data_IF_741065147895
#
_entry.id   IF_741065147895
#
_cell.length_a   1.000
_cell.length_b   1.000
_cell.length_c   1.000
_cell.angle_alpha   90.00
_cell.angle_beta   90.00
_cell.angle_gamma   90.00
#
_symmetry.space_group_name_H-M   'P 1'
#
loop_
_entity.id
_entity.type
_entity.pdbx_description
1 polymer ?
#
# COMPACT_ATOMS: atom_id res chain seq x y z
N UNK A 1 -53.51 -3.42 71.65
CA UNK A 1 -52.63 -2.33 70.73
C UNK A 1 -51.63 -2.93 70.41
N UNK A 2 -51.91 -2.89 68.75
CA UNK A 2 -51.36 -3.37 67.73
C UNK A 2 -49.71 -2.38 67.27
N UNK A 3 -49.20 -2.93 67.28
CA UNK A 3 -47.58 -2.95 66.26
C UNK A 3 -47.34 -4.08 65.53
N UNK A 4 -46.84 -3.88 64.07
CA UNK A 4 -47.01 -4.73 63.49
C UNK A 4 -45.77 -4.32 62.69
N UNK A 5 -45.00 -5.27 62.00
CA UNK A 5 -43.54 -5.92 61.05
C UNK A 5 -43.76 -4.17 59.86
N UNK A 6 -42.40 -3.56 60.10
CA UNK A 6 -41.93 -3.53 58.36
C UNK A 6 -40.31 -3.74 58.33
N UNK A 7 -39.60 -4.03 57.34
CA UNK A 7 -38.32 -4.09 57.32
C UNK A 7 -37.68 -3.32 55.85
N UNK A 8 -36.45 -3.09 56.53
CA UNK A 8 -36.19 -1.60 55.51
C UNK A 8 -35.44 -2.44 53.96
N UNK A 9 -36.45 -1.59 53.42
CA UNK A 9 -36.08 -1.52 51.91
C UNK A 9 -34.65 -0.49 51.50
N UNK A 10 -33.58 -0.79 50.76
CA UNK A 10 -32.63 0.35 50.40
C UNK A 10 -33.41 1.04 49.20
N UNK A 11 -32.74 1.90 48.66
CA UNK A 11 -33.24 3.02 47.97
C UNK A 11 -33.15 2.77 46.53
N UNK A 12 -34.21 2.75 45.76
CA UNK A 12 -33.81 2.45 44.30
C UNK A 12 -33.52 3.48 43.82
N UNK A 13 -32.59 4.01 43.21
CA UNK A 13 -31.64 5.16 42.38
C UNK A 13 -32.58 5.23 41.33
N UNK A 14 -32.55 6.02 40.29
CA UNK A 14 -33.77 6.25 39.28
C UNK A 14 -33.56 4.94 38.00
N UNK A 15 -34.63 4.45 37.25
CA UNK A 15 -34.65 3.55 36.35
C UNK A 15 -33.97 3.75 35.20
N UNK A 16 -32.57 3.39 35.16
CA UNK A 16 -32.20 3.40 33.49
C UNK A 16 -33.50 3.40 32.50
N UNK A 17 -33.78 3.84 31.78
CA UNK A 17 -34.64 4.03 30.48
C UNK A 17 -33.81 3.19 29.54
N UNK A 18 -33.92 1.98 29.71
CA UNK A 18 -33.39 0.84 28.77
C UNK A 18 -33.89 1.68 27.56
N UNK A 19 -32.81 1.90 26.64
CA UNK A 19 -33.11 2.09 25.29
C UNK A 19 -32.98 0.58 24.79
N UNK A 20 -34.34 0.72 24.47
CA UNK A 20 -35.21 0.02 23.31
C UNK A 20 -34.43 -0.30 22.03
N UNK A 21 -33.99 -0.91 21.39
CA UNK A 21 -33.63 -1.04 20.00
C UNK A 21 -34.34 -1.57 19.50
N UNK A 22 -34.76 -0.49 18.84
CA UNK A 22 -35.70 -0.56 17.47
C UNK A 22 -35.06 -0.95 16.10
N UNK A 23 -34.95 -1.95 16.10
CA UNK A 23 -34.62 -2.71 14.74
C UNK A 23 -36.01 -2.51 13.99
N UNK A 24 -35.97 -1.61 13.07
CA UNK A 24 -37.39 -1.26 12.34
C UNK A 24 -36.84 -2.76 11.61
N UNK A 25 -37.69 -3.49 11.89
CA UNK A 25 -37.74 -4.97 10.65
C UNK A 25 -38.58 -4.44 9.62
N UNK A 26 -37.74 -4.72 8.20
CA UNK A 26 -38.04 -5.12 7.18
C UNK A 26 -37.33 -6.39 6.53
N UNK A 27 -37.64 -7.37 6.54
CA UNK A 27 -37.29 -8.55 5.63
C UNK A 27 -38.30 -7.81 4.35
N UNK A 28 -38.15 -7.74 3.16
CA UNK A 28 -39.06 -7.20 2.23
C UNK A 28 -39.33 -6.15 1.10
N UNK A 29 -38.36 -6.50 0.21
CA UNK A 29 -38.24 -4.97 -0.90
C UNK A 29 -39.13 -3.99 -0.59
N UNK A 30 -39.47 -2.78 0.05
CA UNK A 30 -40.24 -1.92 -0.48
C UNK A 30 -39.02 -0.91 -0.41
N UNK A 31 -39.26 -0.03 -1.62
CA UNK A 31 -38.51 1.23 -2.08
C UNK A 31 -39.37 2.28 -1.79
N UNK A 32 -38.68 3.03 -0.55
CA UNK A 32 -38.91 4.14 0.36
C UNK A 32 -38.85 5.48 -0.54
N UNK A 33 -40.11 5.96 -1.18
CA UNK A 33 -40.20 7.44 -2.14
C UNK A 33 -39.42 8.19 -1.93
N UNK A 34 -40.29 8.46 -0.52
CA UNK A 34 -39.51 9.84 0.36
C UNK A 34 -39.71 9.40 1.46
N UNK A 35 -38.65 10.42 2.12
CA UNK A 35 -38.27 10.38 4.25
C UNK A 35 -39.54 10.58 4.71
N UNK A 36 -40.78 11.53 4.49
CA UNK A 36 -41.68 11.29 5.15
C UNK A 36 -43.07 9.93 5.13
N UNK A 37 -42.52 8.88 4.37
CA UNK A 37 -43.11 7.75 4.41
C UNK A 37 -42.55 6.70 5.25
N UNK A 38 -41.37 7.10 5.92
CA UNK A 38 -40.08 6.47 6.79
C UNK A 38 -40.63 7.07 7.67
N UNK A 39 -40.74 8.30 8.55
CA UNK A 39 -41.39 8.87 9.52
C UNK A 39 -42.52 8.95 10.05
N UNK A 40 -43.27 8.89 9.46
CA UNK A 40 -44.58 8.52 9.78
C UNK A 40 -45.10 7.27 10.24
N UNK A 41 -44.72 5.84 9.41
CA UNK A 41 -45.24 5.14 9.83
C UNK A 41 -44.16 4.37 11.03
N UNK A 42 -43.16 5.13 11.17
CA UNK A 42 -42.15 4.64 12.12
C UNK A 42 -42.74 5.51 13.11
N UNK A 43 -43.01 6.13 13.28
CA UNK A 43 -43.70 7.02 14.24
C UNK A 43 -44.77 5.95 14.66
N UNK A 44 -46.18 5.95 14.15
CA UNK A 44 -46.93 5.23 14.24
C UNK A 44 -46.34 3.48 14.88
N UNK A 45 -45.40 3.07 14.32
CA UNK A 45 -44.84 1.43 15.35
C UNK A 45 -44.69 1.87 16.38
N UNK A 46 -43.59 3.12 16.54
CA UNK A 46 -42.86 3.39 18.00
C UNK A 46 -43.82 3.74 18.90
N UNK A 47 -45.29 3.92 18.77
CA UNK A 47 -45.90 4.68 19.59
C UNK A 47 -45.85 6.26 19.96
N UNK A 48 -45.16 7.03 19.28
CA UNK A 48 -45.56 8.33 19.32
C UNK A 48 -46.48 9.16 19.40
N UNK A 49 -47.01 9.91 20.05
CA UNK A 49 -47.95 11.09 19.97
C UNK A 49 -47.75 11.51 19.10
N UNK A 50 -49.16 11.97 18.23
CA UNK A 50 -49.10 12.58 16.83
C UNK A 50 -48.63 14.41 16.60
N UNK A 51 -48.25 15.11 18.26
CA UNK A 51 -48.54 16.05 18.61
C UNK A 51 -46.92 16.19 18.68
N UNK A 52 -45.76 15.02 19.10
CA UNK A 52 -44.42 14.95 19.38
C UNK A 52 -43.36 15.62 18.14
N UNK A 53 -42.22 16.23 18.04
CA UNK A 53 -41.12 16.12 17.33
C UNK A 53 -40.37 15.15 17.44
N UNK A 54 -40.54 14.18 15.80
CA UNK A 54 -39.34 13.13 16.26
C UNK A 54 -38.52 13.63 14.63
N UNK A 55 -37.18 13.22 14.90
CA UNK A 55 -35.82 13.49 14.16
C UNK A 55 -35.37 12.20 13.27
N UNK A 56 -35.32 12.50 11.87
CA UNK A 56 -34.68 10.98 11.54
C UNK A 56 -33.11 11.11 11.69
N UNK A 57 -32.17 10.22 12.35
CA UNK A 57 -30.82 10.17 12.21
C UNK A 57 -30.26 9.03 11.36
N UNK A 58 -29.31 8.79 11.06
CA UNK A 58 -28.60 7.41 10.85
C UNK A 58 -27.93 6.62 11.95
N UNK A 59 -28.04 5.65 11.58
CA UNK A 59 -27.48 5.09 12.86
C UNK A 59 -26.04 4.90 13.18
N UNK A 60 -25.61 4.89 12.64
CA UNK A 60 -24.16 4.81 12.00
C UNK A 60 -23.00 6.12 12.55
N UNK A 61 -23.40 6.96 12.08
CA UNK A 61 -22.92 8.85 12.45
C UNK A 61 -23.77 9.58 13.03
N UNK A 62 -24.87 9.07 13.63
CA UNK A 62 -26.01 10.40 13.53
C UNK A 62 -26.44 11.33 13.25
N UNK A 63 -25.83 11.24 11.80
CA UNK A 63 -26.20 12.44 11.08
C UNK A 63 -27.48 12.65 10.83
N UNK A 64 -27.93 13.91 11.02
CA UNK A 64 -29.67 14.57 11.01
C UNK A 64 -29.82 14.15 9.59
N UNK A 65 -30.90 13.74 9.25
CA UNK A 65 -31.60 13.55 7.89
C UNK A 65 -33.18 14.31 7.75
N UNK A 66 -33.11 15.85 7.38
CA UNK A 66 -34.28 16.51 7.43
C UNK A 66 -34.39 16.65 5.79
N UNK A 67 -33.60 16.59 4.81
CA UNK A 67 -33.64 16.88 3.26
C UNK A 67 -34.41 15.69 2.58
N UNK A 68 -34.92 15.98 1.74
CA UNK A 68 -35.28 14.79 0.92
C UNK A 68 -34.61 14.28 -0.26
N UNK A 69 -33.71 15.49 -0.59
CA UNK A 69 -32.67 15.40 -1.63
C UNK A 69 -31.55 14.31 -1.19
N UNK A 70 -31.29 14.43 0.34
CA UNK A 70 -30.08 13.77 1.10
C UNK A 70 -30.78 12.41 1.05
N UNK A 71 -32.12 12.18 1.28
CA UNK A 71 -32.46 10.96 1.87
C UNK A 71 -32.40 9.57 0.42
N UNK A 72 -32.59 10.36 -1.00
CA UNK A 72 -32.31 9.82 -2.24
C UNK A 72 -30.58 9.27 -2.25
N UNK A 73 -30.17 10.52 -2.16
CA UNK A 73 -28.57 9.94 -2.06
C UNK A 73 -27.84 8.67 -1.10
N UNK A 74 -28.73 8.24 -0.33
CA UNK A 74 -28.40 7.12 0.98
C UNK A 74 -28.43 5.61 0.16
N UNK A 75 -27.61 4.70 0.18
CA UNK A 75 -27.68 3.69 -0.42
C UNK A 75 -29.17 2.77 0.73
N UNK A 76 -29.61 1.95 -0.36
CA UNK A 76 -30.90 0.91 0.01
C UNK A 76 -30.90 0.76 1.26
N UNK A 77 -29.88 0.32 1.78
CA UNK A 77 -29.47 -0.59 3.04
C UNK A 77 -29.59 0.23 4.09
N UNK A 78 -29.48 1.58 3.57
CA UNK A 78 -28.82 2.54 5.43
C UNK A 78 -30.07 2.21 6.41
N UNK A 79 -29.74 2.08 7.30
CA UNK A 79 -30.41 2.30 9.00
C UNK A 79 -30.52 3.67 9.46
N UNK A 80 -32.02 3.74 9.88
CA UNK A 80 -32.23 5.04 10.05
C UNK A 80 -32.72 4.74 11.45
N UNK A 81 -32.38 6.01 12.75
CA UNK A 81 -33.31 6.06 14.27
C UNK A 81 -33.77 7.01 14.10
N UNK A 82 -34.95 7.24 14.62
CA UNK A 82 -36.01 7.72 14.99
C UNK A 82 -35.83 8.09 16.36
N UNK A 83 -35.58 9.49 16.77
CA UNK A 83 -35.51 10.64 17.66
C UNK A 83 -36.46 11.39 18.67
N UNK A 84 -36.63 11.45 19.56
CA UNK A 84 -37.67 12.38 20.78
C UNK A 84 -37.12 13.07 20.60
N UNK A 85 -37.56 14.43 20.74
CA UNK A 85 -37.23 15.84 21.16
C UNK A 85 -35.97 16.00 22.35
N UNK A 86 -36.26 15.00 22.87
CA UNK A 86 -35.33 14.58 24.91
C UNK A 86 -34.27 13.61 24.30
N UNK A 87 -34.18 12.59 23.15
CA UNK A 87 -33.30 11.61 22.80
C UNK A 87 -31.92 12.55 22.36
N UNK A 88 -30.71 11.96 22.46
CA UNK A 88 -29.49 12.49 21.35
C UNK A 88 -28.99 11.10 21.19
N UNK A 89 -28.72 11.20 19.77
CA UNK A 89 -27.75 10.26 19.19
C UNK A 89 -26.48 9.79 19.95
N UNK A 90 -26.54 8.54 20.42
CA UNK A 90 -25.28 8.02 20.92
C UNK A 90 -24.99 7.28 20.14
N UNK A 91 -23.50 7.05 19.96
CA UNK A 91 -22.63 6.34 18.93
C UNK A 91 -23.19 4.77 20.10
N UNK A 92 -23.63 4.12 19.43
CA UNK A 92 -23.60 2.59 19.92
C UNK A 92 -22.44 2.19 20.28
N UNK A 93 -22.17 1.85 21.38
CA UNK A 93 -20.91 1.47 21.95
C UNK A 93 -20.75 -0.49 21.36
N UNK A 94 -20.64 -0.41 19.80
CA UNK A 94 -19.78 -1.38 19.12
C UNK A 94 -18.59 -1.54 19.53
N UNK A 95 -18.35 -2.75 20.45
CA UNK A 95 -16.77 -2.96 20.80
C UNK A 95 -16.44 -3.01 19.61
N UNK A 96 -16.35 -2.30 18.84
CA UNK A 96 -15.44 -2.53 17.54
C UNK A 96 -14.27 -2.01 17.84
N UNK A 97 -13.17 -2.98 17.67
CA UNK A 97 -11.40 -2.61 18.23
C UNK A 97 -11.08 -1.90 17.39
N UNK A 98 -11.10 -0.91 17.35
CA UNK A 98 -10.93 0.38 16.43
C UNK A 98 -10.10 1.64 17.06
N UNK A 99 -10.66 2.10 18.44
CA UNK A 99 -10.59 3.69 18.55
C UNK A 99 -10.67 3.66 20.39
N UNK A 100 -10.29 2.44 20.73
CA UNK A 100 -10.65 2.65 22.67
C UNK A 100 -9.34 3.19 23.22
N UNK A 101 -7.88 3.07 22.07
CA UNK A 101 -6.81 3.72 22.92
C UNK A 101 -6.18 4.69 23.42
N UNK A 102 -7.49 5.79 23.10
CA UNK A 102 -7.14 7.51 23.10
C UNK A 102 -7.11 7.93 24.45
N UNK A 103 -8.25 6.81 25.10
CA UNK A 103 -8.51 7.00 26.85
C UNK A 103 -7.38 6.98 27.79
N UNK A 104 -6.53 6.26 27.66
CA UNK A 104 -5.89 5.18 28.57
C UNK A 104 -4.58 6.27 28.61
N UNK A 105 -4.38 7.28 28.29
CA UNK A 105 -3.27 8.16 28.41
C UNK A 105 -3.14 8.76 30.02
N UNK A 106 -3.32 8.35 30.88
CA UNK A 106 -2.90 9.01 32.16
C UNK A 106 -3.35 7.68 33.44
N UNK A 107 -1.72 7.96 33.85
CA UNK A 107 -1.45 7.12 35.00
C UNK A 107 -1.18 5.28 35.14
N UNK A 108 0.54 6.51 34.57
CA UNK A 108 1.65 5.15 35.01
C UNK A 108 1.46 5.04 36.59
N UNK A 109 1.27 3.90 36.90
CA UNK A 109 1.36 3.52 38.14
C UNK A 109 1.72 2.29 38.03
N UNK A 110 3.48 1.98 38.41
CA UNK A 110 3.76 0.87 38.63
C UNK A 110 3.02 -0.06 40.01
N UNK A 111 2.84 -1.38 39.46
CA UNK A 111 2.12 -1.93 40.83
C UNK A 111 2.94 -3.79 40.15
N UNK A 112 3.53 -4.18 41.40
CA UNK A 112 3.96 -5.73 41.29
C UNK A 112 2.71 -6.15 41.96
N UNK A 113 2.07 -7.34 41.08
CA UNK A 113 0.91 -8.67 42.17
C UNK A 113 0.47 -9.52 40.70
N UNK A 114 1.39 -10.67 40.95
CA UNK A 114 0.91 -11.64 40.87
C UNK A 114 -0.76 -11.92 40.71
N UNK A 115 -1.67 -12.38 40.21
CA UNK A 115 -2.67 -12.99 39.69
C UNK A 115 -3.09 -13.09 37.98
N UNK A 116 -3.33 -14.18 37.79
CA UNK A 116 -3.83 -14.11 36.33
C UNK A 116 -5.25 -13.46 35.85
N UNK A 117 -5.12 -12.79 34.89
CA UNK A 117 -5.96 -11.67 34.51
C UNK A 117 -5.51 -10.91 33.14
N UNK A 118 -5.58 -11.36 32.02
CA UNK A 118 -5.49 -10.97 30.68
C UNK A 118 -5.58 -10.01 30.73
N UNK A 119 -4.70 -8.59 30.81
CA UNK A 119 -4.10 -7.67 29.96
C UNK A 119 -3.58 -8.33 28.28
N UNK A 120 -4.88 -8.13 27.70
CA UNK A 120 -4.72 -8.83 26.20
C UNK A 120 -3.26 -8.59 25.84
N UNK A 121 -2.23 -9.12 25.96
CA UNK A 121 -0.96 -8.71 25.21
C UNK A 121 -0.88 -8.04 24.24
N UNK A 122 -0.64 -7.13 23.08
CA UNK A 122 -1.01 -6.89 21.97
C UNK A 122 -0.57 -7.44 20.76
N UNK A 123 0.23 -8.68 21.24
CA UNK A 123 0.53 -9.56 20.07
C UNK A 123 -0.63 -10.70 20.25
N UNK A 124 -1.17 -11.09 21.17
CA UNK A 124 -1.96 -12.05 21.40
C UNK A 124 -3.19 -12.04 19.93
N UNK A 125 -3.81 -11.26 20.21
CA UNK A 125 -5.23 -11.11 18.96
C UNK A 125 -4.32 -11.16 17.81
N UNK A 126 -3.14 -10.31 17.19
CA UNK A 126 -2.99 -10.49 16.21
C UNK A 126 -2.10 -11.82 15.56
N UNK A 127 -1.26 -12.95 16.78
CA UNK A 127 -1.19 -14.33 16.60
C UNK A 127 -2.17 -15.17 16.22
N UNK A 128 -3.74 -15.06 17.21
CA UNK A 128 -4.85 -15.35 16.87
C UNK A 128 -5.53 -15.28 15.21
N UNK A 129 -5.30 -13.83 15.30
CA UNK A 129 -5.67 -13.40 13.58
C UNK A 129 -4.51 -14.34 12.50
N UNK A 130 -3.67 -14.05 12.37
CA UNK A 130 -2.24 -15.14 11.94
C UNK A 130 -3.12 -16.31 11.85
N UNK A 131 -2.95 -16.94 12.92
CA UNK A 131 -3.53 -18.42 12.92
C UNK A 131 -4.44 -18.73 11.97
N UNK A 132 -5.83 -17.81 12.03
CA UNK A 132 -6.86 -18.03 11.86
C UNK A 132 -6.25 -17.64 9.82
N UNK A 133 -5.63 -17.20 9.36
CA UNK A 133 -5.11 -16.77 8.16
C UNK A 133 -3.70 -16.05 7.85
N UNK A 134 -2.73 -16.82 7.53
CA UNK A 134 -1.57 -16.21 7.48
C UNK A 134 -1.16 -14.77 6.00
N UNK A 135 -2.58 -14.82 5.35
CA UNK A 135 -2.42 -13.53 4.23
C UNK A 135 -2.74 -12.75 5.20
N UNK A 136 -3.12 -12.46 6.05
CA UNK A 136 -3.28 -11.44 6.98
C UNK A 136 -2.10 -10.43 7.41
N UNK A 137 -0.67 -11.06 7.17
CA UNK A 137 0.67 -10.49 7.37
C UNK A 137 0.67 -8.83 6.14
N UNK A 138 -0.07 -9.12 5.07
CA UNK A 138 0.01 -8.16 3.79
C UNK A 138 -0.55 -7.21 4.32
N UNK A 139 -1.68 -6.81 4.90
CA UNK A 139 -2.45 -6.11 5.47
C UNK A 139 -2.21 -5.83 6.76
N UNK A 140 -1.43 -6.04 7.43
CA UNK A 140 -0.72 -5.65 8.89
C UNK A 140 0.14 -4.83 8.82
N UNK A 141 0.00 -3.50 9.95
CA UNK A 141 0.63 -2.58 10.18
C UNK A 141 2.53 -3.22 9.96
N UNK A 142 3.15 -2.30 10.06
CA UNK A 142 4.59 -2.67 10.16
C UNK A 142 4.86 -2.41 11.82
N UNK A 143 4.48 -1.70 12.32
CA UNK A 143 3.91 -2.11 14.27
C UNK A 143 3.35 -3.27 14.55
N UNK A 144 2.55 -3.33 13.94
CA UNK A 144 1.64 -4.66 14.11
C UNK A 144 2.69 -6.06 13.88
N UNK A 145 3.03 -6.30 12.66
CA UNK A 145 4.42 -7.08 12.64
C UNK A 145 5.48 -7.02 13.88
N UNK A 146 6.25 -5.40 13.74
CA UNK A 146 6.94 -5.51 14.95
C UNK A 146 6.51 -6.20 16.08
N UNK A 147 5.12 -6.01 16.85
CA UNK A 147 4.92 -6.65 18.11
C UNK A 147 4.54 -8.45 17.94
N UNK A 148 4.45 -8.89 16.79
CA UNK A 148 4.64 -10.22 16.50
C UNK A 148 6.11 -10.89 16.74
N UNK A 149 6.98 -9.89 16.11
CA UNK A 149 8.44 -10.27 16.08
C UNK A 149 9.10 -10.35 16.96
N UNK A 150 8.75 -8.94 18.20
CA UNK A 150 9.24 -8.83 19.74
C UNK A 150 8.77 -10.06 20.17
N UNK A 151 7.41 -10.72 19.61
CA UNK A 151 6.82 -11.62 21.14
C UNK A 151 7.98 -12.80 21.57
N UNK A 152 7.39 -13.15 22.69
CA UNK A 152 8.40 -14.47 23.29
C UNK A 152 8.03 -15.40 22.72
N UNK A 153 9.45 -15.69 21.99
CA UNK A 153 8.98 -17.39 21.12
C UNK A 153 8.03 -18.37 21.72
N UNK A 154 8.23 -18.60 22.97
CA UNK A 154 7.22 -19.98 23.74
C UNK A 154 5.80 -19.74 23.98
N UNK A 155 5.59 -18.66 23.91
CA UNK A 155 4.06 -18.13 24.40
C UNK A 155 3.79 -17.98 22.58
N UNK A 156 3.77 -17.39 21.87
CA UNK A 156 3.68 -17.25 20.15
C UNK A 156 3.58 -18.41 20.17
N UNK A 157 4.24 -19.42 19.60
CA UNK A 157 4.23 -21.09 19.45
C UNK A 157 3.07 -21.68 20.33
N UNK A 158 2.93 -21.72 21.29
CA UNK A 158 1.55 -21.98 21.97
C UNK A 158 0.24 -20.88 21.45
N UNK A 159 0.45 -19.83 21.30
CA UNK A 159 -0.58 -19.27 20.58
C UNK A 159 -1.30 -19.78 19.33
N UNK A 160 -0.07 -19.79 18.50
CA UNK A 160 -0.21 -20.06 17.36
C UNK A 160 -0.51 -22.11 16.80
N UNK A 161 0.19 -22.78 18.20
CA UNK A 161 0.04 -24.15 17.99
C UNK A 161 1.00 -24.85 16.81
N UNK A 162 2.58 -24.23 16.97
CA UNK A 162 3.10 -24.24 16.41
C UNK A 162 3.84 -24.71 17.32
N UNK A 163 5.43 -26.16 16.70
CA UNK A 163 6.33 -26.14 17.36
C UNK A 163 7.61 -24.74 17.27
N UNK A 164 7.84 -24.34 18.15
CA UNK A 164 9.09 -23.24 18.73
C UNK A 164 9.96 -23.03 17.67
N UNK A 165 10.78 -24.16 16.91
CA UNK A 165 11.05 -23.55 15.74
C UNK A 165 10.96 -23.32 14.56
N UNK A 166 9.60 -23.88 14.52
CA UNK A 166 8.47 -23.14 13.32
C UNK A 166 8.55 -21.51 13.59
N UNK A 167 8.35 -21.21 14.64
CA UNK A 167 7.95 -20.08 15.33
C UNK A 167 9.40 -19.27 15.45
N UNK A 168 10.27 -19.71 15.39
CA UNK A 168 11.63 -18.84 15.10
C UNK A 168 11.37 -18.60 13.47
N UNK A 169 11.37 -19.56 12.87
CA UNK A 169 11.43 -19.13 11.27
C UNK A 169 10.67 -18.48 10.90
N UNK A 170 9.07 -18.23 11.41
CA UNK A 170 8.34 -17.45 10.69
C UNK A 170 8.61 -16.22 11.51
N UNK A 171 9.22 -15.53 12.70
CA UNK A 171 9.70 -14.21 13.46
C UNK A 171 10.80 -13.94 12.37
N UNK A 172 11.48 -14.67 11.93
CA UNK A 172 13.12 -14.21 11.23
C UNK A 172 12.26 -14.07 10.16
N UNK A 173 11.25 -14.75 9.02
CA UNK A 173 10.89 -14.23 7.97
C UNK A 173 10.25 -12.92 7.89
N UNK A 174 9.48 -12.78 9.36
CA UNK A 174 8.70 -11.21 9.50
C UNK A 174 9.76 -10.43 9.40
N UNK A 175 10.84 -10.57 10.43
CA UNK A 175 11.54 -9.67 10.21
C UNK A 175 12.21 -9.68 9.08
N UNK A 176 12.46 -10.35 8.47
CA UNK A 176 12.89 -9.94 6.55
C UNK A 176 11.78 -9.29 5.61
N UNK A 177 11.08 -9.06 6.12
CA UNK A 177 9.23 -8.54 5.39
C UNK A 177 9.55 -7.16 5.93
N UNK A 178 9.86 -6.96 7.49
CA UNK A 178 9.58 -5.66 7.70
C UNK A 178 11.05 -5.23 6.98
N UNK A 179 11.91 -5.51 7.24
CA UNK A 179 13.68 -5.00 6.47
C UNK A 179 13.34 -4.55 5.40
N UNK A 180 12.32 -5.48 4.38
CA UNK A 180 12.30 -5.01 2.87
C UNK A 180 11.33 -3.73 2.62
N UNK A 181 10.38 -3.94 3.24
CA UNK A 181 9.34 -2.68 3.70
C UNK A 181 10.66 -1.65 3.83
N UNK A 182 11.26 -1.02 4.88
CA UNK A 182 12.51 -0.06 5.35
C UNK A 182 12.94 0.18 3.68
N UNK A 183 13.64 -1.30 3.65
CA UNK A 183 15.00 -0.44 1.98
C UNK A 183 14.24 -0.09 1.40
N UNK A 184 12.49 -1.01 0.49
CA UNK A 184 11.86 0.11 -0.41
C UNK A 184 11.93 1.62 0.07
N UNK A 185 11.63 1.85 1.21
CA UNK A 185 11.03 2.79 2.05
C UNK A 185 12.26 4.03 1.51
N UNK A 186 13.29 3.44 1.76
CA UNK A 186 14.50 4.07 1.65
C UNK A 186 15.02 4.69 0.73
N UNK A 187 14.69 3.36 -0.59
CA UNK A 187 14.85 3.31 -2.16
C UNK A 187 14.06 4.38 -2.73
N UNK A 188 12.74 4.49 -2.44
CA UNK A 188 11.90 5.23 -2.72
C UNK A 188 12.19 7.39 -2.17
N UNK A 189 12.80 7.34 -1.05
CA UNK A 189 13.29 8.31 -0.44
C UNK A 189 14.40 9.03 -1.69
N UNK A 190 15.67 7.47 -1.68
CA UNK A 190 16.57 8.28 -2.76
C UNK A 190 16.18 8.64 -3.88
N UNK A 191 15.54 7.96 -4.59
CA UNK A 191 15.00 8.21 -5.85
C UNK A 191 14.04 9.47 -6.32
N UNK A 192 13.64 9.95 -5.14
CA UNK A 192 12.72 11.39 -4.66
C UNK A 192 14.09 12.40 -4.42
N UNK A 193 14.98 12.27 -4.10
CA UNK A 193 16.08 13.45 -3.38
C UNK A 193 17.05 13.52 -5.00
N UNK A 194 17.22 12.05 -5.20
CA UNK A 194 17.91 12.58 -7.11
C UNK A 194 16.80 13.16 -8.18
N UNK A 195 15.46 12.88 -8.31
CA UNK A 195 14.72 13.32 -9.52
C UNK A 195 15.06 15.18 -9.10
N UNK A 196 14.65 15.19 -7.44
CA UNK A 196 14.38 16.81 -7.15
C UNK A 196 15.94 17.25 -7.35
N UNK A 197 17.04 16.62 -7.54
CA UNK A 197 18.48 17.00 -7.73
C UNK A 197 18.63 17.52 -9.55
N UNK A 198 18.27 16.07 -10.32
CA UNK A 198 17.84 16.84 -11.66
C UNK A 198 16.98 17.98 -12.00
N UNK A 199 15.70 17.87 -11.33
CA UNK A 199 15.10 19.22 -12.07
C UNK A 199 15.71 20.39 -11.38
N UNK A 200 16.55 20.60 -10.23
CA UNK A 200 17.59 21.98 -9.82
C UNK A 200 18.67 22.13 -11.13
N UNK A 201 19.48 20.82 -11.31
CA UNK A 201 20.27 20.96 -12.24
C UNK A 201 19.48 21.53 -13.73
N UNK A 202 18.21 20.96 -13.79
CA UNK A 202 17.87 21.80 -15.28
C UNK A 202 17.46 22.82 -15.06
N UNK A 203 17.20 23.77 -13.93
CA UNK A 203 16.59 24.93 -13.74
C UNK A 203 18.47 25.57 -13.38
N UNK A 204 19.14 25.16 -13.42
CA UNK A 204 20.36 26.22 -13.13
C UNK A 204 20.92 26.20 -15.01
N UNK A 205 20.54 25.08 -15.37
CA UNK A 205 20.82 25.20 -17.11
C UNK A 205 19.98 26.00 -17.98
N UNK A 206 18.62 26.62 -17.31
CA UNK A 206 17.63 27.06 -17.66
C UNK A 206 17.51 28.70 -17.73
N UNK A 207 18.06 28.83 -16.25
CA UNK A 207 18.21 30.26 -16.08
C UNK A 207 19.09 31.07 -17.03
N UNK A 208 18.94 31.57 -18.19
CA UNK A 208 19.63 32.49 -18.75
C UNK A 208 19.96 33.69 -18.30
N UNK A 209 21.43 33.76 -18.37
CA UNK A 209 21.89 34.75 -17.91
C UNK A 209 21.53 35.59 -19.16
N UNK A 210 21.02 36.74 -18.01
CA UNK A 210 20.02 38.28 -18.36
C UNK A 210 21.85 39.20 -18.58
N UNK A 211 22.30 38.91 -19.91
CA UNK A 211 23.10 39.52 -20.92
C UNK A 211 22.07 40.29 -22.06
N UNK A 212 21.92 40.92 -21.70
CA UNK A 212 21.14 42.24 -22.68
C UNK A 212 21.40 41.56 -24.16
N UNK A 213 20.94 40.90 -25.69
CA UNK A 213 20.21 41.52 -26.53
C UNK A 213 18.99 41.17 -27.30
N UNK A 214 18.71 41.61 -27.87
CA UNK A 214 17.11 41.14 -28.26
C UNK A 214 17.23 41.08 -29.67
N UNK A 215 16.18 40.23 -30.25
CA UNK A 215 16.17 39.96 -31.91
C UNK A 215 15.39 38.52 -31.55
N UNK A 216 13.99 38.28 -31.56
CA UNK A 216 13.39 37.41 -31.88
C UNK A 216 13.10 36.32 -33.06
N UNK A 217 12.65 35.27 -32.66
CA UNK A 217 12.05 34.32 -34.06
C UNK A 217 11.47 33.45 -33.45
N UNK A 218 10.01 33.47 -33.47
CA UNK A 218 9.43 31.96 -33.19
C UNK A 218 10.04 30.65 -34.40
N UNK A 219 10.68 29.59 -34.00
CA UNK A 219 10.53 28.40 -34.32
C UNK A 219 10.41 27.48 -33.52
N UNK A 220 9.52 26.22 -34.08
CA UNK A 220 9.12 25.32 -33.33
C UNK A 220 9.63 24.07 -33.93
N UNK A 221 11.27 23.61 -33.25
CA UNK A 221 11.69 22.64 -33.77
C UNK A 221 12.13 21.17 -32.44
N UNK A 222 12.19 20.41 -32.18
CA UNK A 222 12.26 19.61 -30.82
C UNK A 222 13.58 18.98 -30.54
N UNK A 223 13.57 18.80 -29.16
CA UNK A 223 14.91 19.08 -28.15
C UNK A 223 15.71 17.83 -29.01
N UNK A 224 16.50 19.29 -28.81
CA UNK A 224 18.28 19.15 -30.43
C UNK A 224 18.59 18.49 -29.10
N UNK A 225 18.92 17.17 -28.98
CA UNK A 225 20.26 16.30 -28.20
C UNK A 225 21.30 17.01 -28.83
N UNK A 226 22.19 17.42 -28.17
CA UNK A 226 23.66 18.23 -28.59
C UNK A 226 24.54 17.44 -28.85
N UNK A 227 25.15 17.18 -30.35
CA UNK A 227 25.57 16.11 -30.79
C UNK A 227 26.68 17.10 -31.26
N UNK A 228 28.00 16.64 -31.18
CA UNK A 228 29.21 17.21 -31.20
C UNK A 228 29.22 17.39 -32.72
N UNK A 229 28.79 17.92 -33.56
CA UNK A 229 29.27 17.96 -34.84
C UNK A 229 30.72 17.58 -35.38
N UNK A 230 31.98 17.51 -34.88
CA UNK A 230 33.15 17.50 -35.14
C UNK A 230 33.50 15.67 -34.80
N UNK A 231 32.99 15.27 -33.90
CA UNK A 231 32.91 13.83 -33.44
C UNK A 231 32.10 12.90 -33.42
N UNK A 232 30.48 13.28 -33.66
CA UNK A 232 29.42 12.91 -33.70
C UNK A 232 29.20 11.30 -32.55
N UNK A 233 30.00 12.11 -31.73
CA UNK A 233 29.51 11.77 -30.28
C UNK A 233 28.31 12.75 -29.31
N UNK A 234 27.42 12.17 -28.52
CA UNK A 234 26.88 13.05 -27.45
C UNK A 234 27.56 13.82 -26.95
N UNK A 235 27.82 15.06 -26.28
CA UNK A 235 28.70 15.70 -25.23
C UNK A 235 28.91 14.73 -23.76
N UNK A 236 27.71 13.77 -23.62
CA UNK A 236 28.05 12.68 -22.17
C UNK A 236 28.43 12.17 -22.50
N UNK A 237 28.65 11.47 -23.19
CA UNK A 237 29.72 10.27 -24.26
C UNK A 237 30.99 10.98 -23.97
N UNK A 238 31.59 12.09 -24.65
CA UNK A 238 32.61 12.56 -25.00
C UNK A 238 33.24 12.68 -23.15
N UNK A 239 32.59 13.67 -21.96
CA UNK A 239 32.31 13.44 -21.35
C UNK A 239 32.98 12.46 -20.17
N UNK A 240 32.26 10.92 -20.40
CA UNK A 240 32.52 9.75 -19.88
C UNK A 240 33.97 9.53 -20.00
N UNK A 241 33.84 9.11 -21.89
CA UNK A 241 35.08 8.79 -22.45
C UNK A 241 36.64 9.66 -21.68
N UNK A 242 36.68 10.84 -22.18
CA UNK A 242 37.67 11.73 -21.79
C UNK A 242 37.83 11.95 -19.84
N UNK A 243 36.58 11.07 -19.48
CA UNK A 243 36.81 10.77 -17.70
C UNK A 243 38.03 10.28 -17.04
N UNK A 244 37.89 10.32 -15.67
CA UNK A 244 38.98 9.29 -15.16
C UNK A 244 38.47 8.38 -14.66
N UNK A 245 37.33 7.80 -14.71
CA UNK A 245 36.77 6.57 -14.50
C UNK A 245 37.20 5.10 -15.86
N UNK A 246 36.21 4.29 -15.44
CA UNK A 246 36.32 3.37 -16.57
C UNK A 246 35.32 3.17 -17.30
N UNK A 247 35.48 4.20 -18.12
CA UNK A 247 34.52 4.44 -19.36
C UNK A 247 33.48 3.12 -20.08
N UNK A 248 34.51 2.38 -20.28
CA UNK A 248 33.85 0.76 -21.04
C UNK A 248 32.24 0.44 -19.77
N UNK A 249 32.70 0.50 -18.76
CA UNK A 249 31.22 -0.04 -17.98
C UNK A 249 30.77 1.04 -17.81
N UNK A 250 30.81 2.21 -18.05
CA UNK A 250 29.70 3.21 -17.75
C UNK A 250 28.15 3.63 -18.74
N UNK A 251 29.00 3.33 -20.37
CA UNK A 251 28.09 3.67 -21.63
C UNK A 251 27.32 2.50 -21.70
N UNK A 252 26.28 3.08 -22.64
CA UNK A 252 25.23 1.97 -22.79
C UNK A 252 25.90 1.30 -24.08
N UNK A 253 25.27 -0.07 -23.86
CA UNK A 253 25.88 -0.74 -25.27
C UNK A 253 25.74 -0.42 -26.41
N UNK A 254 24.73 0.64 -26.73
CA UNK A 254 24.95 1.54 -28.01
C UNK A 254 25.85 2.10 -27.90
N UNK A 255 26.47 3.56 -27.23
CA UNK A 255 27.32 3.87 -26.79
C UNK A 255 28.50 3.13 -27.40
N UNK A 256 28.68 2.30 -26.88
CA UNK A 256 29.83 0.95 -26.57
C UNK A 256 29.64 0.17 -28.38
N UNK A 257 28.67 0.19 -28.94
CA UNK A 257 29.00 0.26 -30.81
C UNK A 257 28.87 1.12 -31.26
N UNK A 258 29.01 2.11 -30.92
CA UNK A 258 29.45 3.64 -31.75
C UNK A 258 31.09 3.38 -31.81
N UNK A 259 31.20 3.78 -30.64
CA UNK A 259 32.56 3.68 -30.53
C UNK A 259 33.28 2.24 -30.72
N UNK A 260 33.45 1.37 -30.72
CA UNK A 260 34.12 0.46 -31.19
C UNK A 260 33.78 -0.01 -32.74
N UNK A 261 32.82 1.19 -33.28
CA UNK A 261 32.41 0.85 -34.62
C UNK A 261 33.80 2.17 -35.01
N UNK A 262 33.94 2.91 -34.51
CA UNK A 262 35.59 4.37 -35.17
C UNK A 262 36.62 3.70 -34.90
N UNK A 263 37.51 3.70 -35.90
CA UNK A 263 38.91 3.71 -35.84
C UNK A 263 39.62 4.31 -34.80
N UNK A 264 40.92 3.56 -34.33
CA UNK A 264 42.05 4.18 -33.18
C UNK A 264 42.14 5.69 -33.88
N UNK A 265 42.15 6.00 -34.93
CA UNK A 265 43.32 7.29 -35.52
C UNK A 265 41.55 8.27 -35.17
N UNK A 266 40.57 7.86 -35.85
CA UNK A 266 39.78 8.96 -35.28
C UNK A 266 39.49 9.10 -33.85
N UNK A 267 39.62 8.35 -33.14
CA UNK A 267 39.39 8.32 -31.52
C UNK A 267 40.45 9.25 -31.20
N UNK A 268 41.92 8.99 -31.48
CA UNK A 268 42.85 9.80 -31.48
C UNK A 268 42.68 11.39 -30.86
N UNK A 269 42.10 11.44 -32.45
CA UNK A 269 41.59 12.91 -32.73
C UNK A 269 40.22 13.82 -31.48
N UNK A 270 39.41 12.89 -31.35
CA UNK A 270 38.25 13.41 -30.94
C UNK A 270 38.51 13.24 -29.49
N UNK A 271 39.64 12.04 -28.75
CA UNK A 271 39.81 12.17 -27.45
C UNK A 271 41.16 13.27 -27.30
N UNK A 272 41.90 13.76 -28.23
CA UNK A 272 43.33 14.11 -27.98
C UNK A 272 44.11 13.49 -27.32
N UNK A 273 44.38 12.16 -27.25
CA UNK A 273 45.09 11.25 -26.37
C UNK A 273 45.93 10.46 -27.44
N UNK A 274 47.28 9.85 -26.66
CA UNK A 274 47.96 9.33 -27.60
C UNK A 274 47.49 7.63 -28.10
N UNK A 275 47.93 7.14 -29.23
CA UNK A 275 47.71 5.68 -30.02
C UNK A 275 47.78 4.71 -28.78
N UNK A 276 48.26 4.86 -27.68
CA UNK A 276 48.69 3.38 -26.80
C UNK A 276 47.48 3.52 -26.04
N UNK A 277 46.98 4.78 -25.35
CA UNK A 277 45.97 5.46 -24.76
C UNK A 277 44.79 4.88 -24.98
N UNK A 278 44.82 5.27 -26.53
CA UNK A 278 42.91 5.28 -26.90
C UNK A 278 42.51 3.61 -27.87
N UNK A 279 43.81 3.14 -28.17
CA UNK A 279 43.83 1.57 -28.45
C UNK A 279 43.29 0.53 -27.20
N UNK A 280 43.91 1.20 -26.38
CA UNK A 280 44.02 0.67 -24.59
C UNK A 280 42.47 0.33 -24.85
N UNK A 281 41.84 1.96 -24.31
CA UNK A 281 40.54 2.05 -24.50
C UNK A 281 39.69 1.41 -25.04
N UNK A 282 39.94 1.47 -26.45
CA UNK A 282 39.32 0.74 -27.42
C UNK A 282 38.47 -0.22 -27.27
N UNK A 283 40.35 -1.62 -26.89
CA UNK A 283 40.19 -2.48 -26.54
C UNK A 283 39.26 -2.85 -25.23
N UNK A 284 39.61 -2.33 -24.24
CA UNK A 284 38.54 -2.13 -23.31
C UNK A 284 37.08 -2.13 -23.37
N UNK A 285 36.87 -1.45 -24.17
CA UNK A 285 35.24 -1.33 -24.81
C UNK A 285 34.61 -2.36 -25.29
N UNK A 286 35.47 -3.20 -26.13
CA UNK A 286 35.32 -4.09 -27.46
C UNK A 286 34.96 -5.10 -25.94
N UNK A 287 35.79 -5.50 -25.19
CA UNK A 287 35.80 -6.64 -24.22
C UNK A 287 34.30 -6.14 -23.54
N UNK A 288 34.35 -5.16 -23.25
CA UNK A 288 33.12 -5.19 -22.43
C UNK A 288 31.79 -5.04 -23.14
N UNK A 289 31.63 -4.62 -24.22
CA UNK A 289 30.87 -4.91 -24.81
C UNK A 289 30.43 -6.36 -25.91
N UNK A 290 31.53 -7.26 -25.90
CA UNK A 290 31.58 -8.84 -26.43
C UNK A 290 31.01 -9.23 -25.01
N UNK A 291 31.32 -9.04 -23.76
CA UNK A 291 30.50 -9.60 -22.53
C UNK A 291 29.49 -9.04 -22.00
N UNK A 292 29.00 -8.14 -22.77
CA UNK A 292 27.33 -7.75 -22.48
C UNK A 292 26.85 -8.57 -23.75
N UNK A 293 27.09 -8.92 -24.62
CA UNK A 293 26.23 -9.30 -25.89
C UNK A 293 26.12 -10.57 -25.48
N UNK A 294 27.41 -11.78 -24.92
CA UNK A 294 27.65 -13.18 -24.79
C UNK A 294 26.40 -13.09 -23.61
N UNK A 295 26.44 -12.46 -22.21
CA UNK A 295 25.22 -12.30 -21.99
C UNK A 295 23.79 -12.58 -22.03
N UNK A 296 23.18 -11.22 -23.46
CA UNK A 296 22.51 -10.62 -24.02
C UNK A 296 21.87 -12.48 -24.32
N UNK A 297 23.42 -12.82 -24.88
CA UNK A 297 22.78 -14.08 -25.73
C UNK A 297 22.44 -15.09 -24.77
N UNK A 298 22.99 -15.47 -23.85
CA UNK A 298 22.78 -16.66 -22.64
C UNK A 298 21.51 -16.78 -22.27
N UNK A 299 21.08 -15.51 -21.78
CA UNK A 299 19.55 -14.90 -21.63
C UNK A 299 18.62 -15.73 -22.49
N UNK A 300 18.38 -15.14 -23.81
CA UNK A 300 18.04 -15.73 -25.15
C UNK A 300 17.75 -16.89 -25.56
N UNK A 301 18.89 -17.44 -25.02
CA UNK A 301 18.95 -19.34 -25.32
C UNK A 301 18.18 -19.93 -24.30
N UNK A 302 18.13 -19.48 -22.84
CA UNK A 302 17.67 -19.66 -21.86
C UNK A 302 15.93 -19.74 -21.72
N UNK A 303 15.72 -18.10 -22.66
CA UNK A 303 14.08 -18.35 -22.68
C UNK A 303 13.59 -18.79 -24.37
N UNK A 304 14.54 -19.68 -25.12
CA UNK A 304 14.17 -20.34 -25.94
C UNK A 304 13.71 -21.78 -25.66
N UNK A 305 14.61 -21.89 -24.76
CA UNK A 305 14.24 -23.25 -23.88
C UNK A 305 13.46 -23.83 -23.20
N UNK A 306 12.72 -22.70 -22.44
CA UNK A 306 11.68 -22.39 -21.85
C UNK A 306 10.63 -22.24 -22.36
N UNK A 307 10.44 -22.00 -23.31
CA UNK A 307 8.75 -21.72 -24.69
C UNK A 307 8.49 -23.46 -25.04
N UNK A 308 7.11 -23.96 -24.13
CA UNK A 308 6.94 -24.63 -24.16
C UNK A 308 6.22 -25.48 -25.81
N UNK A 309 6.64 -26.27 -26.27
CA UNK A 309 6.87 -26.50 -27.23
C UNK A 309 5.11 -26.86 -27.45
N UNK A 310 4.49 -26.05 -28.53
CA UNK A 310 3.33 -25.98 -28.47
C UNK A 310 2.57 -26.91 -29.76
N UNK A 311 3.46 -27.53 -30.62
CA UNK A 311 3.64 -28.11 -31.44
C UNK A 311 3.64 -29.89 -31.97
N UNK A 312 3.84 -29.99 -30.55
CA UNK A 312 3.35 -32.10 -30.36
C UNK A 312 2.34 -32.83 -30.12
N UNK A 313 0.80 -31.65 -30.49
CA UNK A 313 -0.32 -32.56 -29.88
C UNK A 313 -0.88 -32.65 -31.13
N UNK A 314 -0.39 -33.32 -32.22
CA UNK A 314 -1.56 -33.56 -32.87
C UNK A 314 -1.58 -35.22 -33.51
N UNK A 315 -0.64 -35.65 -33.31
CA UNK A 315 -0.16 -37.00 -34.13
C UNK A 315 -0.47 -38.37 -32.81
N UNK A 316 -1.52 -38.71 -32.01
CA UNK A 316 -1.60 -39.82 -30.80
C UNK A 316 -3.07 -39.89 -30.44
N UNK A 317 -3.93 -39.72 -32.12
CA UNK A 317 -5.54 -40.41 -31.29
C UNK A 317 -6.07 -40.71 -32.73
N UNK A 318 -5.40 -41.50 -33.37
CA UNK A 318 -6.04 -43.13 -33.78
C UNK A 318 -5.64 -44.34 -34.36
N UNK A 319 -5.60 -44.63 -33.31
CA UNK A 319 -5.64 -46.31 -32.96
C UNK A 319 -6.24 -46.99 -31.44
N UNK A 320 -7.46 -46.91 -31.43
CA UNK A 320 -7.98 -47.75 -30.62
C UNK A 320 -9.49 -47.76 -30.95
N UNK A 321 -9.90 -48.03 -31.96
CA UNK A 321 -11.69 -48.73 -31.89
C UNK A 321 -11.99 -49.63 -32.81
N UNK A 322 -12.17 -50.88 -32.60
CA UNK A 322 -13.32 -51.76 -33.72
C UNK A 322 -12.26 -53.05 -33.27
N UNK A 323 -13.14 -53.59 -32.69
CA UNK A 323 -13.36 -55.03 -32.22
C UNK A 323 -14.12 -55.73 -30.95
N UNK A 324 -15.42 -55.33 -31.43
CA UNK A 324 -16.60 -56.15 -31.17
C UNK A 324 -17.42 -56.48 -32.00
N UNK A 325 -17.28 -57.38 -33.38
CA UNK A 325 -18.59 -58.84 -33.29
C UNK A 325 -17.86 -59.70 -34.21
#
# INVERSE_FOLDING_TARGET
MVAEAVPLAPELGPLATEKRPCSALCQGLLIWASLFIIVCPGRELLGFSSSAQVTAVLEDDGTVVEDQAYFLCLPSNTKFMLLHEKETWSPVHRIDGGTAWMARDSLMLETDAVDSSIVAVPWSNLAQQMKQDLTSIILMSEADLQTLVDAPCPELASALGFQEKKVEELQETLQRVLDRREEERQSKQLLQLYLKAVEQEKRVKEEPSQHSHGGGRNVDVPDETEIDSASGFMSRTLMVLKGKTSPETRLSTEDLQMIVTRSVEVMEQVLNWDRARTSALLQACEAELTKRLQQVQALQSIRSNTQPDSSRLSSETSMEEGKET
#
